data_IF_389532049436
#
_entry.id   IF_389532049436
#
_cell.length_a   1.000
_cell.length_b   1.000
_cell.length_c   1.000
_cell.angle_alpha   90.00
_cell.angle_beta   90.00
_cell.angle_gamma   90.00
#
_symmetry.space_group_name_H-M   'P 1'
#
loop_
_entity.id
_entity.type
_entity.pdbx_description
1 polymer ?
#
# COMPACT_ATOMS: atom_id res chain seq x y z
N UNK A 1 -68.97 15.12 -104.13
CA UNK A 1 -67.62 15.61 -103.37
C UNK A 1 -67.92 15.17 -101.89
N UNK A 2 -69.34 14.30 -101.45
CA UNK A 2 -69.45 14.23 -99.92
C UNK A 2 -68.56 12.35 -99.81
N UNK A 3 -68.64 11.83 -100.83
CA UNK A 3 -67.66 10.84 -100.47
C UNK A 3 -66.54 10.27 -99.96
N UNK A 4 -66.16 11.23 -100.39
CA UNK A 4 -64.60 11.41 -99.54
C UNK A 4 -64.13 12.00 -98.59
N UNK A 5 -65.16 12.79 -98.13
CA UNK A 5 -64.94 13.05 -96.69
C UNK A 5 -65.52 12.13 -95.69
N UNK A 6 -66.54 11.29 -95.75
CA UNK A 6 -67.07 10.20 -94.95
C UNK A 6 -65.89 9.24 -94.32
N UNK A 7 -65.02 9.13 -95.52
CA UNK A 7 -63.79 7.87 -95.25
C UNK A 7 -62.46 8.11 -94.92
N UNK A 8 -62.76 10.05 -94.83
CA UNK A 8 -61.79 10.36 -93.91
C UNK A 8 -62.12 10.30 -92.60
N UNK A 9 -63.40 10.22 -92.17
CA UNK A 9 -63.93 10.54 -90.50
C UNK A 9 -63.79 8.95 -90.18
N UNK A 10 -63.82 7.81 -90.90
CA UNK A 10 -64.44 7.08 -90.12
C UNK A 10 -63.13 6.45 -90.37
N UNK A 11 -61.83 6.64 -90.57
CA UNK A 11 -60.38 6.90 -90.40
C UNK A 11 -60.18 7.01 -89.01
N UNK A 12 -60.12 8.39 -88.75
CA UNK A 12 -59.91 9.17 -87.29
C UNK A 12 -61.06 8.36 -86.16
N UNK A 13 -61.89 7.82 -86.72
CA UNK A 13 -62.48 7.32 -84.94
C UNK A 13 -62.13 6.00 -84.82
N UNK A 14 -61.68 5.40 -85.52
CA UNK A 14 -61.06 3.90 -85.31
C UNK A 14 -59.22 4.35 -84.35
N UNK A 15 -58.47 5.65 -84.64
CA UNK A 15 -57.59 5.80 -84.35
C UNK A 15 -57.51 6.47 -82.75
N UNK A 16 -58.55 6.97 -81.89
CA UNK A 16 -58.40 7.20 -80.72
C UNK A 16 -57.77 6.04 -79.72
N UNK A 17 -58.02 4.94 -80.38
CA UNK A 17 -57.62 3.75 -79.27
C UNK A 17 -56.04 3.70 -79.67
N UNK A 18 -55.71 4.18 -81.12
CA UNK A 18 -54.23 4.14 -81.37
C UNK A 18 -53.29 4.78 -80.51
N UNK A 19 -54.39 6.55 -80.49
CA UNK A 19 -53.39 7.81 -80.14
C UNK A 19 -53.71 7.47 -78.04
N UNK A 20 -54.26 6.34 -77.59
CA UNK A 20 -54.27 6.21 -76.30
C UNK A 20 -53.27 5.05 -75.83
N UNK A 21 -53.44 4.39 -76.76
CA UNK A 21 -52.64 3.17 -76.74
C UNK A 21 -50.66 3.61 -76.59
N UNK A 22 -50.29 4.84 -77.80
CA UNK A 22 -49.31 5.46 -77.89
C UNK A 22 -49.06 6.13 -76.67
N UNK A 23 -50.04 6.84 -75.94
CA UNK A 23 -49.85 7.57 -75.22
C UNK A 23 -49.13 6.74 -73.67
N UNK A 24 -50.37 5.88 -73.54
CA UNK A 24 -50.31 4.86 -72.36
C UNK A 24 -48.47 3.71 -72.63
N UNK A 25 -48.07 4.11 -73.63
CA UNK A 25 -46.65 3.59 -74.03
C UNK A 25 -45.85 4.25 -73.82
N UNK A 26 -45.57 5.63 -74.52
CA UNK A 26 -44.61 6.55 -73.91
C UNK A 26 -45.09 7.11 -72.45
N UNK A 27 -45.71 7.23 -71.44
CA UNK A 27 -45.86 7.09 -70.41
C UNK A 27 -45.32 6.13 -69.65
N UNK A 28 -45.56 4.74 -70.11
CA UNK A 28 -44.90 3.39 -69.64
C UNK A 28 -43.60 3.51 -69.64
N UNK A 29 -43.16 3.76 -70.73
CA UNK A 29 -41.95 3.97 -71.42
C UNK A 29 -40.86 5.37 -69.98
N UNK A 30 -41.53 6.25 -70.24
CA UNK A 30 -41.33 7.09 -69.30
C UNK A 30 -41.39 6.59 -67.63
N UNK A 31 -42.03 6.23 -66.64
CA UNK A 31 -41.97 5.73 -65.83
C UNK A 31 -41.21 4.71 -65.88
N UNK A 32 -40.97 3.53 -66.24
CA UNK A 32 -39.69 2.53 -66.50
C UNK A 32 -38.38 3.33 -67.11
N UNK A 33 -37.95 4.05 -67.00
CA UNK A 33 -36.90 5.39 -67.72
C UNK A 33 -36.73 5.85 -66.06
N UNK A 34 -37.77 6.13 -65.31
CA UNK A 34 -37.36 7.00 -63.73
C UNK A 34 -37.20 5.71 -63.31
N UNK A 35 -38.25 4.47 -62.74
CA UNK A 35 -37.83 3.69 -62.20
C UNK A 35 -35.84 2.95 -62.58
N UNK A 36 -35.84 2.63 -63.49
CA UNK A 36 -34.54 2.14 -64.03
C UNK A 36 -33.44 2.90 -63.57
N UNK A 37 -33.85 4.21 -63.70
CA UNK A 37 -32.75 5.36 -63.46
C UNK A 37 -32.61 5.19 -61.65
N UNK A 38 -33.62 5.19 -60.87
CA UNK A 38 -33.40 5.09 -59.70
C UNK A 38 -33.13 3.60 -58.94
N UNK A 39 -33.21 2.59 -59.62
CA UNK A 39 -32.21 1.20 -59.40
C UNK A 39 -31.00 1.29 -59.84
N UNK A 40 -30.38 2.26 -60.39
CA UNK A 40 -29.46 1.88 -60.79
C UNK A 40 -28.41 3.14 -60.08
N UNK A 41 -29.25 3.87 -59.51
CA UNK A 41 -28.59 5.38 -58.63
C UNK A 41 -28.31 3.95 -57.54
N UNK A 42 -29.91 3.67 -56.82
CA UNK A 42 -29.13 3.09 -55.86
C UNK A 42 -28.06 1.85 -55.78
N UNK A 43 -28.55 1.16 -56.92
CA UNK A 43 -27.22 0.04 -56.56
C UNK A 43 -25.53 0.71 -56.57
N UNK A 44 -25.82 2.08 -57.18
CA UNK A 44 -24.35 2.76 -57.63
C UNK A 44 -24.21 3.39 -55.70
N UNK A 45 -25.02 3.76 -55.55
CA UNK A 45 -24.86 4.45 -53.68
C UNK A 45 -24.62 3.01 -52.61
N UNK A 46 -25.29 1.82 -52.97
CA UNK A 46 -25.27 0.63 -52.47
C UNK A 46 -23.52 0.43 -52.28
N UNK A 47 -23.29 -0.07 -53.86
CA UNK A 47 -21.66 -0.40 -53.87
C UNK A 47 -20.60 1.03 -53.48
N UNK A 48 -20.86 2.19 -53.21
CA UNK A 48 -19.82 2.46 -52.96
C UNK A 48 -19.95 2.97 -51.39
N UNK A 49 -21.02 2.53 -50.58
CA UNK A 49 -21.04 2.07 -49.38
C UNK A 49 -20.70 0.84 -49.11
N UNK A 50 -20.57 -0.08 -49.77
CA UNK A 50 -20.11 -1.37 -49.34
C UNK A 50 -18.63 -1.53 -49.68
N UNK A 51 -18.65 -0.68 -50.82
CA UNK A 51 -17.01 -0.17 -50.50
C UNK A 51 -16.14 0.78 -49.59
N UNK A 52 -16.33 1.69 -49.56
CA UNK A 52 -16.39 2.68 -48.60
C UNK A 52 -16.50 2.04 -46.75
N UNK A 53 -16.94 1.44 -46.24
CA UNK A 53 -17.15 0.25 -45.45
C UNK A 53 -16.26 -0.84 -45.38
N UNK A 54 -15.78 -1.43 -46.44
CA UNK A 54 -15.12 -2.38 -46.53
C UNK A 54 -13.57 -1.83 -46.47
N UNK A 55 -13.09 -0.16 -46.24
CA UNK A 55 -11.97 0.53 -46.64
C UNK A 55 -11.90 0.94 -45.27
N UNK A 56 -13.16 0.85 -44.32
CA UNK A 56 -12.77 0.97 -42.74
C UNK A 56 -12.78 0.12 -42.21
N UNK A 57 -11.20 0.12 -41.38
CA UNK A 57 -10.69 -0.49 -40.13
C UNK A 57 -10.22 -0.60 -39.26
N UNK A 58 -11.56 -0.04 -37.91
CA UNK A 58 -11.06 -0.02 -36.28
C UNK A 58 -11.22 -0.85 -35.51
N UNK A 59 -9.67 -0.62 -34.64
CA UNK A 59 -9.67 -1.27 -33.50
C UNK A 59 -9.71 -1.18 -32.32
N UNK A 60 -9.95 -1.08 -31.65
CA UNK A 60 -10.04 -1.19 -29.82
C UNK A 60 -8.96 -2.10 -29.39
N UNK A 61 -7.82 -1.13 -29.36
CA UNK A 61 -6.62 -1.70 -28.76
C UNK A 61 -6.11 -1.91 -27.32
N UNK A 62 -7.15 -1.01 -26.35
CA UNK A 62 -6.78 -1.00 -25.27
C UNK A 62 -8.65 -0.64 -24.55
N UNK A 63 -8.74 -0.98 -23.71
CA UNK A 63 -9.53 -0.23 -22.69
C UNK A 63 -9.51 -0.27 -21.24
N UNK A 64 -9.11 0.91 -20.57
CA UNK A 64 -8.82 0.36 -19.00
C UNK A 64 -9.45 1.80 -18.15
N UNK A 65 -9.50 1.06 -16.96
CA UNK A 65 -10.27 2.65 -16.22
C UNK A 65 -8.94 4.18 -16.41
N UNK A 66 -9.21 4.98 -16.43
CA UNK A 66 -8.30 6.17 -16.48
C UNK A 66 -7.49 6.83 -15.12
N UNK A 67 -6.36 6.99 -15.27
CA UNK A 67 -5.64 7.48 -13.36
C UNK A 67 -5.47 8.77 -14.06
N UNK A 68 -6.31 9.51 -13.20
CA UNK A 68 -5.96 11.06 -12.73
C UNK A 68 -4.70 11.16 -12.31
N UNK A 69 -4.30 12.85 -12.69
CA UNK A 69 -2.49 13.29 -12.34
C UNK A 69 -2.34 13.15 -10.40
N UNK A 70 -1.52 12.57 -10.66
CA UNK A 70 -1.29 12.22 -9.28
C UNK A 70 -1.75 11.16 -8.39
N UNK A 71 -2.41 10.11 -8.94
CA UNK A 71 -3.21 8.71 -8.26
C UNK A 71 -1.95 7.77 -9.06
N UNK A 72 -1.49 7.28 -7.84
CA UNK A 72 -0.46 5.85 -8.06
C UNK A 72 -0.82 4.92 -9.51
N UNK A 73 -2.14 4.53 -9.48
CA UNK A 73 -2.63 4.05 -11.08
C UNK A 73 -4.08 3.31 -10.89
N UNK A 74 -4.66 2.84 -11.82
CA UNK A 74 -6.02 2.95 -11.89
C UNK A 74 -6.59 1.62 -11.34
N UNK A 75 -5.36 0.89 -10.78
CA UNK A 75 -5.82 -0.98 -9.97
C UNK A 75 -6.01 -0.29 -8.47
N UNK A 76 -5.67 0.85 -8.04
CA UNK A 76 -5.84 1.29 -6.16
C UNK A 76 -7.73 2.25 -6.66
N UNK A 77 -8.93 1.43 -6.43
CA UNK A 77 -9.94 2.02 -6.33
C UNK A 77 -10.04 3.13 -5.17
N UNK A 78 -9.06 3.17 -3.86
CA UNK A 78 -9.21 4.04 -2.73
C UNK A 78 -7.82 4.79 -2.38
N UNK A 79 -8.18 5.78 -1.76
CA UNK A 79 -7.11 6.24 -0.95
C UNK A 79 -6.99 7.29 0.72
N UNK A 80 -6.26 7.64 1.33
CA UNK A 80 -6.34 8.41 2.13
C UNK A 80 -5.33 9.47 2.19
N UNK A 81 -5.32 10.56 2.01
CA UNK A 81 -4.11 11.50 2.60
C UNK A 81 -3.50 11.57 4.04
N UNK A 82 -2.19 10.94 4.30
CA UNK A 82 -1.97 10.90 6.34
C UNK A 82 -1.04 12.13 6.00
N UNK A 83 -1.40 12.75 6.81
CA UNK A 83 -0.78 14.34 7.43
C UNK A 83 0.16 13.98 8.90
N UNK A 84 1.13 14.32 8.22
CA UNK A 84 2.65 14.54 9.52
C UNK A 84 2.85 15.76 9.56
N UNK A 85 2.44 15.71 10.74
CA UNK A 85 2.23 17.05 11.38
C UNK A 85 4.20 17.01 12.69
N UNK A 86 4.71 17.80 11.68
CA UNK A 86 6.27 18.39 11.70
C UNK A 86 6.68 19.94 12.68
N UNK A 87 5.59 20.24 12.80
CA UNK A 87 5.39 21.86 13.19
C UNK A 87 6.32 22.32 14.14
N UNK A 88 6.42 21.16 15.64
CA UNK A 88 7.11 21.27 16.65
C UNK A 88 8.12 20.96 16.90
N UNK A 89 8.82 20.29 15.61
CA UNK A 89 10.37 19.64 15.16
C UNK A 89 11.15 20.63 14.40
N UNK A 90 12.44 21.16 15.05
CA UNK A 90 12.94 22.07 14.73
C UNK A 90 14.01 21.18 13.23
N UNK A 91 14.01 20.01 13.00
CA UNK A 91 14.66 19.36 12.04
C UNK A 91 13.95 19.06 11.26
N UNK A 92 15.30 19.05 9.78
CA UNK A 92 14.79 18.24 8.58
C UNK A 92 14.88 16.71 9.02
N UNK A 93 13.72 16.05 8.77
CA UNK A 93 14.15 14.56 8.70
C UNK A 93 13.98 13.63 7.24
N UNK A 94 15.26 12.95 7.12
CA UNK A 94 15.28 12.38 5.86
C UNK A 94 15.51 10.91 6.29
N UNK A 95 14.92 10.27 5.39
CA UNK A 95 14.28 8.86 5.14
C UNK A 95 13.78 8.25 6.80
N UNK A 96 12.80 9.32 7.38
CA UNK A 96 12.67 8.97 8.61
C UNK A 96 11.22 7.72 9.00
N UNK A 97 11.41 7.32 10.11
CA UNK A 97 10.28 6.01 9.77
C UNK A 97 8.76 7.18 10.99
N UNK A 98 7.74 6.84 10.30
CA UNK A 98 6.73 7.19 11.25
C UNK A 98 5.58 5.96 10.97
N UNK A 99 5.18 5.76 12.40
CA UNK A 99 3.98 5.25 12.54
C UNK A 99 2.85 5.52 12.24
N UNK A 100 1.90 5.10 11.53
CA UNK A 100 0.57 5.01 11.06
C UNK A 100 -0.09 4.04 11.62
N UNK A 101 -1.32 4.55 11.91
CA UNK A 101 -2.42 3.60 12.97
C UNK A 101 -3.35 3.98 12.19
N UNK A 102 -4.05 2.71 11.43
CA UNK A 102 -5.01 2.37 10.47
C UNK A 102 -6.46 1.16 10.80
N UNK A 103 -7.85 1.85 10.83
CA UNK A 103 -8.88 0.77 10.97
C UNK A 103 -8.95 0.11 9.60
N UNK A 104 -8.06 -1.20 9.38
CA UNK A 104 -8.64 -1.70 8.47
C UNK A 104 -9.31 -2.73 8.23
N UNK A 105 -10.10 -2.86 9.73
CA UNK A 105 -11.76 -3.38 10.07
C UNK A 105 -12.67 -3.39 9.25
N UNK A 106 -12.88 -1.86 9.47
CA UNK A 106 -13.85 -0.93 8.73
C UNK A 106 -13.67 -1.03 7.58
N UNK A 107 -12.99 -1.18 6.63
CA UNK A 107 -12.50 -1.24 5.64
C UNK A 107 -12.66 -2.59 4.55
N UNK A 108 -12.06 -3.64 5.39
CA UNK A 108 -12.24 -5.19 5.10
C UNK A 108 -13.62 -5.61 4.81
N UNK A 109 -14.56 -5.02 6.14
CA UNK A 109 -16.03 -5.43 6.57
C UNK A 109 -16.85 -4.56 5.29
N UNK A 110 -16.21 -3.08 4.95
CA UNK A 110 -17.26 -2.64 3.79
C UNK A 110 -16.54 -3.22 2.10
N UNK A 111 -15.58 -4.42 2.59
CA UNK A 111 -15.07 -4.65 0.93
C UNK A 111 -14.16 -3.95 0.10
N UNK A 112 -13.64 -3.41 0.96
CA UNK A 112 -12.70 -1.76 0.25
C UNK A 112 -11.25 -2.27 0.08
N UNK A 113 -10.75 -3.34 0.83
CA UNK A 113 -9.44 -3.63 1.18
C UNK A 113 -9.87 -5.33 1.57
N UNK A 114 -8.51 -6.18 1.02
CA UNK A 114 -8.50 -7.23 1.53
C UNK A 114 -7.68 -7.65 2.96
N UNK A 115 -8.34 -9.22 3.18
CA UNK A 115 -8.80 -9.21 4.57
C UNK A 115 -6.78 -9.43 5.15
N UNK A 116 -6.09 -9.63 4.55
CA UNK A 116 -4.57 -9.58 4.78
C UNK A 116 -3.91 -8.59 4.45
N UNK A 117 -4.63 -7.15 4.05
CA UNK A 117 -4.11 -6.22 3.57
C UNK A 117 -2.47 -6.14 3.05
N UNK A 118 -2.71 -6.71 2.05
CA UNK A 118 -1.67 -7.21 0.95
C UNK A 118 -2.11 -5.99 -0.14
N UNK A 119 -3.19 -5.76 -0.42
CA UNK A 119 -3.51 -4.37 -1.54
C UNK A 119 -3.42 -2.97 -0.39
N UNK A 120 -2.32 -2.59 0.45
CA UNK A 120 -1.95 -1.51 0.94
C UNK A 120 -0.54 -1.35 -0.01
N UNK A 121 -0.44 0.19 -0.47
CA UNK A 121 0.22 0.72 -0.66
C UNK A 121 0.49 2.35 -0.04
N UNK A 122 2.06 2.73 -0.35
CA UNK A 122 2.14 4.25 0.42
C UNK A 122 3.15 4.81 -0.58
N UNK A 123 2.66 6.07 -0.89
CA UNK A 123 2.78 7.20 -2.03
C UNK A 123 3.71 8.44 -1.43
N UNK A 124 4.20 8.71 -2.10
CA UNK A 124 4.88 10.51 -1.15
C UNK A 124 3.72 11.86 -2.20
N UNK A 125 3.99 12.95 -1.24
CA UNK A 125 3.02 13.87 -1.74
C UNK A 125 2.31 13.74 -2.98
N UNK A 126 3.08 13.69 -4.24
CA UNK A 126 3.01 13.44 -5.90
C UNK A 126 2.25 12.17 -6.20
N UNK A 127 1.53 11.49 -5.18
CA UNK A 127 0.39 10.82 -5.27
C UNK A 127 1.11 9.04 -5.89
N UNK A 128 2.37 9.25 -6.71
CA UNK A 128 3.23 8.44 -7.45
C UNK A 128 4.21 7.33 -7.09
N UNK A 129 4.79 8.42 -6.54
CA UNK A 129 6.44 7.78 -6.14
C UNK A 129 6.13 6.82 -5.18
N UNK A 130 6.63 5.50 -4.98
CA UNK A 130 6.09 4.50 -3.72
C UNK A 130 7.15 4.91 -2.77
N UNK A 131 6.87 4.48 -1.77
CA UNK A 131 7.37 4.75 0.06
C UNK A 131 7.33 3.07 0.24
N UNK A 132 8.47 2.76 0.59
CA UNK A 132 8.06 1.42 1.72
C UNK A 132 8.00 1.61 3.04
N UNK A 133 7.13 0.36 2.86
CA UNK A 133 6.76 -0.11 4.43
C UNK A 133 6.81 -0.90 5.37
N UNK A 134 6.50 -1.40 6.59
CA UNK A 134 6.38 -2.63 7.26
C UNK A 134 5.03 -2.53 7.91
N UNK A 135 4.18 -3.55 7.62
CA UNK A 135 2.81 -3.64 8.37
C UNK A 135 3.35 -4.65 9.98
N UNK A 136 3.91 -4.03 11.17
CA UNK A 136 4.12 -4.55 12.36
C UNK A 136 3.40 -5.60 13.20
N UNK A 137 1.62 -5.02 13.10
CA UNK A 137 1.20 -6.04 13.40
C UNK A 137 -0.31 -5.92 13.34
N UNK A 138 -1.73 -6.16 13.45
CA UNK A 138 -2.60 -6.00 13.99
C UNK A 138 -3.68 -6.15 12.21
N UNK A 139 -3.30 -6.51 11.49
CA UNK A 139 -4.15 -6.67 10.29
C UNK A 139 -5.38 -7.14 10.35
N UNK A 140 -6.43 -6.73 9.58
CA UNK A 140 -8.05 -6.83 10.08
C UNK A 140 -8.16 -6.20 11.22
N UNK A 141 -7.53 -5.17 12.09
CA UNK A 141 -7.81 -4.98 13.19
C UNK A 141 -8.20 -3.36 13.30
N UNK A 142 -9.35 -2.31 14.46
CA UNK A 142 -9.18 -0.97 14.63
C UNK A 142 -8.00 -0.40 14.68
N UNK A 143 -6.77 -1.33 14.93
CA UNK A 143 -5.39 -0.27 14.86
C UNK A 143 -4.21 -1.20 13.95
N UNK A 144 -4.38 -1.57 13.15
CA UNK A 144 -3.56 -2.00 12.20
C UNK A 144 -2.23 -0.91 12.41
N UNK A 145 -1.34 -0.82 12.98
CA UNK A 145 0.31 -0.45 13.34
C UNK A 145 1.06 -0.63 11.66
N UNK A 146 1.81 0.38 11.00
CA UNK A 146 2.06 0.51 10.08
C UNK A 146 3.41 1.65 10.01
N UNK A 147 4.69 0.77 9.85
CA UNK A 147 5.90 2.04 9.88
C UNK A 147 6.13 2.29 8.69
N UNK A 148 6.09 3.38 8.09
CA UNK A 148 6.47 3.96 6.72
C UNK A 148 7.86 5.14 6.84
N UNK A 149 8.69 4.50 6.20
CA UNK A 149 10.01 5.08 5.95
C UNK A 149 10.19 6.30 4.56
N UNK A 150 9.51 7.77 5.31
CA UNK A 150 9.21 8.70 4.57
C UNK A 150 10.84 10.12 4.04
N UNK A 151 10.87 10.05 3.13
CA UNK A 151 12.26 10.13 2.02
C UNK A 151 12.53 11.97 3.00
N UNK A 152 11.74 12.40 3.04
CA UNK A 152 11.68 13.93 3.23
C UNK A 152 10.17 14.40 4.43
N UNK A 153 10.35 14.92 5.49
CA UNK A 153 9.85 15.69 6.14
C UNK A 153 10.53 17.29 6.72
N UNK A 154 9.50 18.54 6.11
CA UNK A 154 10.30 19.37 6.45
C UNK A 154 10.25 19.97 8.12
N UNK A 155 11.23 20.48 8.06
CA UNK A 155 11.01 21.34 9.45
C UNK A 155 10.13 22.31 9.99
N UNK A 156 9.52 22.30 11.07
CA UNK A 156 8.58 23.18 11.63
C UNK A 156 7.14 23.43 10.15
N UNK A 157 7.20 21.96 9.77
CA UNK A 157 6.31 22.07 9.16
C UNK A 157 5.01 21.13 8.66
N UNK A 158 3.83 20.91 7.89
CA UNK A 158 3.37 19.64 7.66
C UNK A 158 4.17 18.85 6.41
N UNK A 159 3.78 17.32 6.40
CA UNK A 159 3.94 16.74 4.90
C UNK A 159 2.87 15.66 5.10
N UNK A 160 2.27 15.47 3.41
CA UNK A 160 1.16 15.09 3.05
C UNK A 160 2.08 13.52 1.75
N UNK A 161 1.38 12.65 2.61
CA UNK A 161 1.59 11.48 1.94
C UNK A 161 0.36 10.80 1.35
N UNK A 162 0.30 9.96 0.99
CA UNK A 162 -1.11 8.96 0.64
C UNK A 162 -0.97 7.46 0.74
N UNK A 163 -2.39 7.13 1.62
CA UNK A 163 -1.94 5.44 1.62
C UNK A 163 -3.17 5.03 0.28
N UNK A 164 -2.61 3.92 -0.31
CA UNK A 164 -3.78 3.66 -1.60
C UNK A 164 -4.19 1.98 -0.76
N UNK A 165 -5.25 1.91 -1.22
CA UNK A 165 -6.21 0.15 -1.24
C UNK A 165 -7.17 -0.11 -2.48
N UNK A 166 -7.77 -1.09 -1.88
CA UNK A 166 -8.60 -1.62 -2.91
C UNK A 166 -8.34 -2.30 -4.62
N UNK A 167 -6.85 -2.94 -4.31
CA UNK A 167 -6.58 -3.21 -5.32
C UNK A 167 -6.50 -4.96 -5.18
N UNK A 168 -7.70 -5.92 -5.55
CA UNK A 168 -7.68 -7.54 -5.35
C UNK A 168 -6.67 -8.40 -5.86
N UNK A 169 -5.61 -7.57 -6.91
CA UNK A 169 -4.95 -8.10 -7.61
C UNK A 169 -3.09 -8.22 -6.83
N UNK A 170 -3.30 -7.11 -6.16
CA UNK A 170 -1.98 -6.94 -5.50
C UNK A 170 -1.37 -7.90 -4.36
N UNK A 171 0.08 -7.54 -4.57
CA UNK A 171 0.73 -9.08 -3.84
C UNK A 171 1.50 -7.99 -2.59
N UNK A 172 1.61 -8.36 -1.42
CA UNK A 172 2.28 -7.65 -0.20
C UNK A 172 3.44 -6.94 -0.46
N UNK A 173 3.59 -5.69 -0.46
CA UNK A 173 5.16 -5.24 -0.45
C UNK A 173 5.73 -4.61 1.06
N UNK A 174 4.90 -5.24 1.82
CA UNK A 174 5.43 -5.16 3.52
C UNK A 174 6.72 -5.56 3.77
N UNK A 175 8.21 -4.75 4.22
CA UNK A 175 9.25 -5.48 4.31
C UNK A 175 9.87 -4.09 5.37
N UNK A 176 9.89 -4.90 6.68
CA UNK A 176 10.83 -4.11 7.40
C UNK A 176 11.86 -3.86 7.39
N UNK A 177 12.74 -4.49 6.48
CA UNK A 177 14.94 -4.82 6.34
C UNK A 177 15.07 -3.05 5.71
N UNK A 178 13.70 -2.94 4.72
CA UNK A 178 13.70 -1.64 4.24
C UNK A 178 13.36 -0.39 5.27
N UNK A 179 12.62 -0.50 6.03
CA UNK A 179 12.01 0.45 7.23
C UNK A 179 12.88 0.68 7.65
N UNK A 180 13.19 -0.39 8.78
CA UNK A 180 13.76 -0.07 10.34
C UNK A 180 15.40 0.11 9.58
N UNK A 181 16.17 1.12 10.91
CA UNK A 181 17.79 0.99 10.50
C UNK A 181 18.45 -0.50 10.50
N UNK A 182 19.52 -0.65 10.01
CA UNK A 182 20.46 -1.56 10.12
C UNK A 182 21.05 -1.98 11.09
N UNK A 183 21.25 -0.72 11.87
CA UNK A 183 22.18 -0.88 13.27
C UNK A 183 21.60 0.14 14.44
N UNK A 184 21.34 -0.53 15.55
CA UNK A 184 21.18 0.24 16.82
C UNK A 184 21.81 1.76 16.98
N UNK A 185 21.29 3.13 17.06
CA UNK A 185 21.73 4.05 17.68
C UNK A 185 21.37 4.14 19.18
N UNK A 186 22.67 4.39 19.74
CA UNK A 186 22.91 5.03 21.35
C UNK A 186 22.21 6.45 20.92
N UNK A 187 21.15 6.79 22.18
CA UNK A 187 20.96 7.64 22.60
C UNK A 187 20.67 8.17 24.21
N UNK A 188 21.53 9.53 24.46
CA UNK A 188 21.76 9.81 26.06
C UNK A 188 20.06 10.34 26.27
N UNK A 189 19.45 9.89 26.97
CA UNK A 189 17.74 10.08 27.54
C UNK A 189 17.89 10.10 28.64
N UNK A 190 17.02 11.09 29.40
CA UNK A 190 16.55 11.39 30.88
C UNK A 190 16.76 10.43 31.60
N UNK A 191 16.97 10.54 32.64
CA UNK A 191 16.65 9.50 33.71
C UNK A 191 14.95 9.10 33.93
N UNK A 192 14.55 8.10 33.58
CA UNK A 192 13.12 7.15 33.89
C UNK A 192 13.27 5.96 34.32
N UNK A 193 12.41 5.89 35.22
CA UNK A 193 12.51 4.12 36.37
C UNK A 193 10.55 4.22 35.72
N UNK A 194 10.59 2.83 35.30
CA UNK A 194 9.10 2.29 35.70
C UNK A 194 9.24 1.19 36.78
N UNK A 195 8.08 1.74 37.89
CA UNK A 195 7.84 1.22 38.62
C UNK A 195 7.19 -0.53 38.61
N UNK A 196 8.10 -1.71 38.90
CA UNK A 196 7.73 -2.79 38.58
C UNK A 196 6.06 -3.45 39.07
N UNK A 197 5.57 -4.34 38.84
CA UNK A 197 4.10 -4.55 39.56
C UNK A 197 4.24 -5.86 39.99
N UNK A 198 5.04 -6.77 39.28
CA UNK A 198 5.27 -8.12 39.63
C UNK A 198 5.77 -8.27 40.77
N UNK A 199 5.60 -9.08 41.43
CA UNK A 199 5.85 -9.71 42.50
C UNK A 199 6.55 -11.28 42.80
N UNK A 200 6.57 -12.19 41.35
CA UNK A 200 7.38 -13.14 41.23
C UNK A 200 8.66 -13.09 40.71
N UNK A 201 9.18 -13.45 41.39
CA UNK A 201 11.31 -13.56 40.84
C UNK A 201 11.20 -14.98 39.66
N UNK A 202 11.37 -14.54 38.65
CA UNK A 202 11.90 -15.36 37.31
C UNK A 202 13.01 -16.26 37.39
N UNK A 203 13.83 -15.70 38.14
CA UNK A 203 15.22 -16.17 37.97
C UNK A 203 15.79 -16.28 39.65
N UNK A 204 15.37 -17.03 40.12
CA UNK A 204 15.04 -17.40 41.45
C UNK A 204 16.08 -17.96 42.15
N UNK A 205 17.33 -17.38 42.56
CA UNK A 205 18.90 -17.92 43.19
C UNK A 205 19.83 -17.14 43.04
N UNK A 206 20.94 -17.32 43.05
CA UNK A 206 22.09 -17.52 41.98
C UNK A 206 22.84 -18.48 40.88
N UNK A 207 22.82 -17.71 39.99
CA UNK A 207 23.42 -18.38 38.80
C UNK A 207 21.97 -19.35 38.22
N UNK A 208 20.73 -18.62 38.12
CA UNK A 208 19.61 -18.87 37.96
C UNK A 208 18.90 -18.30 36.74
N UNK A 209 18.58 -19.17 35.64
CA UNK A 209 17.42 -18.10 34.36
C UNK A 209 16.42 -18.24 33.78
N UNK A 210 15.69 -18.27 33.12
CA UNK A 210 14.29 -18.75 32.77
C UNK A 210 13.77 -17.84 31.39
N UNK A 211 12.86 -18.88 31.06
CA UNK A 211 12.44 -18.01 29.54
C UNK A 211 11.12 -17.26 29.89
N UNK A 212 11.55 -16.00 29.27
CA UNK A 212 9.99 -15.29 29.43
C UNK A 212 9.75 -15.00 28.18
N UNK A 213 8.24 -14.99 27.72
CA UNK A 213 7.49 -14.81 26.95
C UNK A 213 7.57 -13.61 26.42
N UNK A 214 7.62 -13.09 25.24
CA UNK A 214 7.62 -11.56 25.09
C UNK A 214 6.13 -11.58 24.38
N UNK A 215 4.99 -10.30 24.68
CA UNK A 215 3.79 -10.39 24.08
C UNK A 215 3.45 -9.64 22.84
N UNK A 216 4.09 -9.68 22.18
CA UNK A 216 4.29 -9.05 20.83
C UNK A 216 6.03 -9.55 20.09
N UNK A 217 5.75 -9.68 18.58
CA UNK A 217 7.29 -9.58 17.88
C UNK A 217 8.05 -8.41 17.67
N UNK A 218 9.20 -8.62 18.72
CA UNK A 218 10.71 -7.58 18.77
C UNK A 218 11.26 -7.72 17.93
N UNK A 219 11.38 -6.97 17.44
CA UNK A 219 12.57 -6.83 16.07
C UNK A 219 13.74 -6.20 16.96
N UNK A 220 14.63 -6.89 16.84
CA UNK A 220 15.57 -7.05 17.88
C UNK A 220 17.13 -7.81 16.38
N UNK A 221 17.94 -6.16 15.99
CA UNK A 221 18.68 -6.14 14.75
C UNK A 221 18.14 -7.12 13.52
N UNK A 222 16.83 -6.44 13.04
CA UNK A 222 15.35 -6.48 12.01
C UNK A 222 15.49 -8.41 12.10
N UNK A 223 15.30 -8.83 13.41
CA UNK A 223 14.91 -10.20 13.34
C UNK A 223 13.88 -10.86 14.53
N UNK A 224 12.93 -11.45 13.97
CA UNK A 224 11.45 -11.17 15.21
C UNK A 224 11.70 -12.00 16.59
N UNK A 225 11.89 -11.60 17.66
CA UNK A 225 12.29 -12.34 18.36
C UNK A 225 10.76 -12.63 19.47
N UNK A 226 10.36 -13.78 20.38
CA UNK A 226 9.07 -13.66 20.52
C UNK A 226 9.42 -14.30 22.12
N UNK A 227 10.42 -14.24 22.80
CA UNK A 227 10.98 -15.13 23.92
C UNK A 227 12.51 -14.11 24.09
N UNK A 228 12.91 -14.68 25.75
CA UNK A 228 14.33 -13.80 25.87
C UNK A 228 14.59 -14.70 27.35
N UNK A 229 15.91 -15.54 27.22
CA UNK A 229 15.88 -16.15 28.53
C UNK A 229 16.95 -14.84 29.55
N UNK A 230 15.89 -14.57 31.02
CA UNK A 230 16.57 -14.39 31.89
C UNK A 230 17.55 -14.65 32.90
N UNK A 231 18.50 -13.94 33.03
CA UNK A 231 19.40 -14.40 34.15
C UNK A 231 19.54 -13.79 35.29
N UNK A 232 20.02 -14.09 36.31
CA UNK A 232 19.97 -13.64 37.68
C UNK A 232 20.92 -12.60 37.82
N UNK A 233 22.22 -12.70 37.12
CA UNK A 233 23.40 -12.29 36.64
C UNK A 233 23.24 -11.07 35.58
N UNK A 234 22.08 -10.47 35.49
CA UNK A 234 22.01 -9.12 34.97
C UNK A 234 22.01 -9.15 33.73
N UNK A 235 21.45 -10.30 32.66
CA UNK A 235 21.75 -9.83 31.32
C UNK A 235 20.17 -10.75 31.16
N UNK A 236 20.20 -10.87 29.59
CA UNK A 236 19.03 -11.69 28.93
C UNK A 236 19.61 -12.13 27.50
N UNK A 237 18.89 -13.36 26.93
CA UNK A 237 19.49 -13.58 26.09
C UNK A 237 18.19 -13.84 25.21
N UNK A 238 18.64 -14.08 23.45
CA UNK A 238 17.65 -14.43 22.32
C UNK A 238 18.58 -15.37 21.80
N UNK A 239 17.66 -16.52 21.39
CA UNK A 239 17.75 -17.55 20.69
C UNK A 239 19.00 -18.07 21.28
N UNK A 240 20.00 -18.09 22.08
CA UNK A 240 21.10 -19.00 22.50
C UNK A 240 21.21 -20.36 21.89
N UNK A 241 22.08 -20.85 21.61
CA UNK A 241 22.29 -22.47 21.44
C UNK A 241 21.91 -23.18 22.42
N UNK A 242 22.60 -22.47 23.44
CA UNK A 242 22.23 -23.24 24.88
C UNK A 242 22.05 -22.10 26.03
N UNK A 243 21.09 -21.77 27.06
CA UNK A 243 21.08 -20.58 27.70
C UNK A 243 22.21 -21.27 28.85
N UNK A 244 22.69 -20.03 28.96
CA UNK A 244 23.95 -20.10 30.15
C UNK A 244 23.20 -18.83 31.41
N UNK A 245 23.89 -19.11 32.78
CA UNK A 245 23.97 -18.29 33.25
C UNK A 245 25.32 -17.62 34.00
N UNK A 246 26.32 -17.29 33.24
CA UNK A 246 27.46 -16.68 33.63
C UNK A 246 27.60 -15.84 34.20
N UNK A 247 28.21 -15.96 35.78
CA UNK A 247 28.59 -14.98 36.30
C UNK A 247 29.45 -14.18 35.92
N UNK A 248 30.88 -14.98 35.19
CA UNK A 248 32.20 -14.18 34.71
C UNK A 248 31.69 -13.45 33.60
N UNK A 249 31.06 -12.09 33.76
CA UNK A 249 31.28 -10.69 32.74
C UNK A 249 32.52 -10.87 31.78
N UNK A 250 32.13 -9.95 30.63
CA UNK A 250 32.65 -10.67 29.57
C UNK A 250 32.46 -9.70 28.81
N UNK A 251 33.09 -8.64 27.88
CA UNK A 251 33.09 -7.87 26.45
C UNK A 251 32.72 -8.90 25.18
N UNK A 252 34.18 -9.69 25.61
CA UNK A 252 34.00 -10.81 24.12
C UNK A 252 32.73 -11.87 24.08
N UNK A 253 32.22 -12.29 25.18
CA UNK A 253 30.98 -12.70 25.58
C UNK A 253 29.92 -11.94 25.00
N UNK A 254 29.73 -10.56 25.39
CA UNK A 254 28.90 -9.84 24.93
C UNK A 254 28.39 -9.63 23.40
N UNK A 255 29.71 -9.55 22.98
CA UNK A 255 30.17 -9.73 21.51
C UNK A 255 29.20 -10.52 20.72
N UNK A 256 29.42 -12.00 21.15
CA UNK A 256 29.21 -13.24 20.78
C UNK A 256 27.83 -13.72 20.68
N UNK A 257 26.87 -12.75 21.65
CA UNK A 257 25.82 -13.64 21.99
C UNK A 257 24.82 -12.56 21.42
N UNK A 258 23.72 -12.98 20.90
CA UNK A 258 22.46 -12.11 21.18
C UNK A 258 21.73 -11.71 22.28
N UNK A 259 22.30 -10.51 23.02
CA UNK A 259 22.16 -10.23 24.22
C UNK A 259 22.16 -8.83 24.51
N UNK A 260 20.73 -8.71 25.79
CA UNK A 260 21.07 -7.26 26.08
C UNK A 260 21.60 -7.48 27.49
N UNK A 261 22.64 -6.75 28.15
CA UNK A 261 22.97 -6.86 29.58
C UNK A 261 22.96 -5.58 29.67
N UNK A 262 21.85 -4.94 30.39
CA UNK A 262 21.84 -3.49 31.39
C UNK A 262 22.67 -3.54 32.50
N UNK A 263 23.37 -4.80 33.33
CA UNK A 263 24.04 -4.75 34.15
C UNK A 263 24.73 -6.06 34.46
N UNK A 264 25.54 -6.45 33.51
CA UNK A 264 26.01 -8.02 34.25
C UNK A 264 27.37 -8.20 34.66
N UNK A 265 26.91 -9.08 35.87
CA UNK A 265 28.37 -9.07 36.86
C UNK A 265 27.85 -10.50 37.57
N UNK A 266 28.59 -10.60 38.80
CA UNK A 266 27.93 -11.74 39.69
C UNK A 266 27.52 -11.41 40.88
N UNK A 267 25.82 -12.13 40.24
CA UNK A 267 24.82 -11.06 41.30
C UNK A 267 23.49 -12.36 41.35
N UNK A 268 23.19 -12.25 42.14
CA UNK A 268 21.87 -13.03 43.06
C UNK A 268 21.16 -12.35 43.80
N UNK A 269 19.58 -13.65 43.57
CA UNK A 269 18.41 -12.75 43.64
C UNK A 269 17.77 -13.54 44.98
N UNK A 270 18.32 -13.97 45.80
CA UNK A 270 17.95 -15.14 47.20
C UNK A 270 18.38 -14.31 48.36
N UNK A 271 18.81 -13.46 48.37
CA UNK A 271 19.78 -12.41 49.12
C UNK A 271 19.36 -10.91 49.34
N UNK A 272 18.40 -10.44 50.47
CA UNK A 272 18.15 -8.97 50.63
C UNK A 272 19.50 -8.60 50.98
N UNK A 273 19.59 -7.02 51.24
CA UNK A 273 20.63 -6.04 51.02
C UNK A 273 20.38 -4.68 50.57
N UNK A 274 21.22 -4.15 51.40
CA UNK A 274 21.43 -2.51 50.93
C UNK A 274 19.73 -1.64 50.80
N UNK A 275 19.80 -1.43 49.65
CA UNK A 275 18.46 -0.50 49.21
C UNK A 275 17.66 -1.62 47.86
N UNK A 276 17.66 -3.13 48.38
CA UNK A 276 16.82 -4.25 47.95
C UNK A 276 16.56 -4.93 48.80
N UNK A 277 15.26 -5.18 49.29
CA UNK A 277 14.28 -5.31 50.17
C UNK A 277 13.44 -6.90 49.80
N UNK A 278 13.78 -7.55 48.14
CA UNK A 278 12.65 -8.06 47.95
C UNK A 278 13.67 -8.47 46.35
N UNK A 279 15.06 -8.53 46.65
CA UNK A 279 15.63 -9.10 45.52
C UNK A 279 15.11 -10.18 44.56
N UNK A 280 14.86 -9.96 43.23
CA UNK A 280 14.42 -10.93 42.05
C UNK A 280 14.52 -10.20 40.78
N UNK A 281 14.66 -10.99 39.65
CA UNK A 281 13.64 -10.36 38.38
C UNK A 281 12.77 -10.45 38.34
N UNK A 282 12.54 -9.74 38.02
CA UNK A 282 10.97 -9.45 37.69
C UNK A 282 10.20 -8.59 35.79
N UNK A 283 9.12 -9.26 35.52
CA UNK A 283 8.73 -9.31 34.36
C UNK A 283 7.59 -8.76 34.17
N UNK A 284 7.40 -7.81 33.76
CA UNK A 284 5.90 -6.31 33.54
C UNK A 284 5.49 -6.45 32.31
N UNK A 285 4.51 -7.14 31.45
CA UNK A 285 4.22 -7.38 29.92
C UNK A 285 3.29 -6.39 29.72
N UNK A 286 2.94 -5.25 28.84
CA UNK A 286 2.22 -4.58 28.29
C UNK A 286 1.86 -4.37 26.68
N UNK A 287 0.93 -3.86 26.30
CA UNK A 287 0.51 -3.93 24.80
C UNK A 287 1.88 -3.24 23.88
N UNK A 288 2.67 -2.35 24.31
CA UNK A 288 3.76 -1.68 24.02
C UNK A 288 4.63 -1.40 24.38
N UNK A 289 5.07 -2.65 25.24
CA UNK A 289 6.52 -2.69 25.77
C UNK A 289 6.47 -3.72 26.75
N UNK A 290 7.43 -4.48 26.73
CA UNK A 290 8.17 -5.45 28.01
C UNK A 290 9.02 -4.86 29.26
N UNK A 291 8.69 -4.92 30.26
CA UNK A 291 10.06 -3.92 31.24
C UNK A 291 10.32 -5.78 32.08
N UNK A 292 11.95 -5.68 32.25
CA UNK A 292 12.69 -6.96 33.39
C UNK A 292 12.72 -5.71 33.95
N UNK A 293 12.72 -5.73 35.40
CA UNK A 293 13.34 -5.49 36.31
C UNK A 293 14.48 -6.35 37.29
N UNK A 294 15.55 -5.91 37.51
CA UNK A 294 16.32 -6.23 38.05
C UNK A 294 16.90 -5.29 39.44
N UNK A 295 16.40 -6.25 40.81
CA UNK A 295 16.55 -5.94 41.79
C UNK A 295 17.80 -6.58 42.54
N UNK A 296 18.81 -6.41 42.80
CA UNK A 296 19.85 -7.85 43.07
C UNK A 296 20.59 -7.62 44.06
N UNK A 297 21.32 -8.21 44.99
CA UNK A 297 22.64 -8.22 45.37
C UNK A 297 23.89 -8.67 44.85
N UNK A 298 25.44 -8.04 45.07
CA UNK A 298 26.78 -9.06 44.57
C UNK A 298 26.68 -9.89 45.63
N UNK A 299 27.35 -11.39 44.20
CA UNK A 299 27.46 -12.20 45.49
C UNK A 299 28.78 -11.97 45.91
N UNK A 300 28.88 -12.39 47.16
CA UNK A 300 29.99 -12.52 48.20
C UNK A 300 30.06 -11.11 49.19
N UNK A 301 28.49 -10.16 48.69
CA UNK A 301 28.68 -9.04 49.95
C UNK A 301 27.17 -8.88 49.70
N UNK A 302 26.21 -9.06 50.29
CA UNK A 302 24.69 -8.53 50.58
C UNK A 302 24.58 -7.04 50.65
N UNK A 303 26.07 -6.16 51.03
CA UNK A 303 25.25 -5.04 51.08
C UNK A 303 25.57 -4.20 50.02
N UNK A 304 26.35 -4.79 48.85
CA UNK A 304 26.50 -4.35 47.87
C UNK A 304 25.18 -4.50 46.90
N UNK A 305 24.07 -3.33 46.70
CA UNK A 305 23.01 -3.82 45.92
C UNK A 305 22.50 -2.58 44.72
N UNK A 306 21.90 -3.35 43.90
CA UNK A 306 21.54 -2.14 42.86
C UNK A 306 20.02 -2.81 41.95
N UNK A 307 19.62 -1.62 41.38
CA UNK A 307 18.34 -2.08 40.53
C UNK A 307 18.96 -1.54 39.18
N UNK A 308 18.09 -1.98 38.27
CA UNK A 308 18.40 -1.66 36.73
C UNK A 308 16.96 -2.88 36.17
N UNK A 309 17.00 -1.67 35.03
CA UNK A 309 16.09 -2.30 34.38
C UNK A 309 16.45 -2.57 32.75
N UNK A 310 15.55 -3.39 32.06
CA UNK A 310 15.97 -3.93 30.02
C UNK A 310 14.64 -3.07 30.21
N UNK A 311 13.96 -2.12 28.92
CA UNK A 311 12.56 -2.26 28.59
C UNK A 311 12.65 -2.40 27.20
N UNK A 312 11.92 -3.46 26.57
CA UNK A 312 11.90 -3.70 25.21
C UNK A 312 10.53 -2.95 24.68
N UNK A 313 10.74 -2.07 23.36
CA UNK A 313 9.43 -1.58 23.00
C UNK A 313 9.01 -2.60 22.05
N UNK A 314 7.60 -2.17 21.56
CA UNK A 314 7.19 -2.91 20.14
C UNK A 314 8.38 -2.46 18.88
N UNK A 315 8.38 -1.54 18.73
CA UNK A 315 9.02 -0.88 17.81
C UNK A 315 10.43 -1.09 17.11
N UNK A 316 10.93 -2.04 18.26
CA UNK A 316 12.40 -2.33 18.44
C UNK A 316 13.47 -1.56 19.23
N UNK A 317 12.60 -0.66 20.11
CA UNK A 317 13.93 0.26 20.55
C UNK A 317 13.80 -0.58 22.02
N UNK A 318 14.62 -0.52 22.45
CA UNK A 318 15.29 -0.87 23.87
C UNK A 318 15.92 0.17 24.48
N UNK A 319 15.22 0.26 25.70
CA UNK A 319 16.05 1.52 26.75
C UNK A 319 16.60 0.34 28.05
N UNK A 320 17.90 0.84 28.34
CA UNK A 320 18.53 0.17 29.72
C UNK A 320 18.19 1.83 30.50
N UNK A 321 17.86 1.01 32.12
CA UNK A 321 18.15 2.26 32.77
C UNK A 321 19.22 2.06 34.30
N UNK A 322 19.60 1.99 35.01
CA UNK A 322 20.45 1.70 35.97
C UNK A 322 19.10 3.05 36.85
N UNK A 323 18.89 2.32 38.39
CA UNK A 323 18.70 3.39 39.70
C UNK A 323 19.70 3.84 40.61
N UNK A 324 19.23 3.72 41.87
CA UNK A 324 19.76 3.76 42.60
C UNK A 324 21.15 2.39 42.81
N UNK A 325 21.77 2.29 43.85
CA UNK A 325 22.81 1.44 44.42
C UNK A 325 23.56 1.69 45.21
N UNK A 326 23.65 0.75 47.04
CA UNK A 326 24.45 0.90 47.56
C UNK A 326 26.12 0.29 47.18
N UNK A 327 27.38 0.77 47.33
CA UNK A 327 28.35 0.43 47.47
C UNK A 327 28.93 0.09 45.90
N UNK A 328 28.38 1.04 44.80
CA UNK A 328 28.21 0.86 43.75
C UNK A 328 29.49 0.74 42.63
N UNK A 329 30.55 1.05 43.41
CA UNK A 329 31.75 1.12 43.07
C UNK A 329 32.92 -0.16 43.23
N UNK A 330 32.13 -1.00 44.05
CA UNK A 330 32.28 -2.48 44.22
C UNK A 330 31.90 -3.48 42.88
N UNK A 331 30.84 -2.71 42.06
CA UNK A 331 30.40 -3.79 40.95
C UNK A 331 31.59 -3.95 39.89
N UNK A 332 31.86 -4.62 39.38
CA UNK A 332 32.95 -4.81 37.50
C UNK A 332 31.91 -4.99 36.85
N UNK A 333 30.70 -4.49 36.34
CA UNK A 333 29.74 -4.93 35.19
C UNK A 333 30.28 -5.39 33.51
N UNK A 334 29.48 -5.64 32.96
CA UNK A 334 30.09 -5.69 31.84
C UNK A 334 28.33 -5.13 30.58
N UNK A 335 28.10 -4.04 30.61
CA UNK A 335 26.79 -3.34 29.79
C UNK A 335 27.13 -3.38 28.50
N UNK A 336 25.47 -3.89 27.74
CA UNK A 336 25.40 -3.20 26.59
C UNK A 336 24.23 -3.76 26.10
N UNK A 337 24.12 -4.05 24.83
CA UNK A 337 23.63 -5.08 23.70
C UNK A 337 24.05 -5.57 22.43
N UNK A 338 23.76 -6.61 21.84
CA UNK A 338 24.54 -7.35 20.84
C UNK A 338 24.02 -8.27 20.45
N UNK A 339 24.19 -8.30 18.51
CA UNK A 339 23.60 -9.18 17.79
C UNK A 339 24.40 -10.45 17.70
N UNK A 340 25.48 -10.50 18.44
CA UNK A 340 26.63 -11.81 18.64
C UNK A 340 27.02 -12.11 17.44
N UNK A 341 27.48 -11.15 16.60
CA UNK A 341 28.61 -11.31 15.25
C UNK A 341 29.76 -10.48 15.59
N UNK A 342 29.98 -9.97 16.70
CA UNK A 342 31.50 -9.06 16.93
C UNK A 342 31.55 -7.82 16.20
N UNK A 343 30.37 -7.40 15.41
CA UNK A 343 30.70 -6.26 14.97
C UNK A 343 29.73 -5.40 15.42
N UNK A 344 28.12 -5.59 15.38
CA UNK A 344 26.89 -5.13 15.43
C UNK A 344 26.66 -5.11 17.02
N UNK A 345 27.02 -4.60 18.23
CA UNK A 345 27.10 -4.24 19.68
C UNK A 345 27.06 -2.82 19.78
N UNK A 346 26.64 -2.79 21.04
CA UNK A 346 26.78 -1.35 21.83
C UNK A 346 27.38 -1.58 23.40
N UNK A 347 28.54 -1.12 23.49
CA UNK A 347 29.38 -1.10 24.94
C UNK A 347 29.14 -0.25 25.64
N UNK A 348 28.56 0.01 26.91
CA UNK A 348 28.18 0.98 27.53
C UNK A 348 28.52 1.08 28.52
N UNK A 349 29.90 -0.23 28.64
CA UNK A 349 30.51 -0.38 30.22
C UNK A 349 30.79 0.79 31.04
N UNK A 350 32.28 1.99 30.28
CA UNK A 350 32.66 2.71 30.64
C UNK A 350 32.03 4.26 30.96
N UNK A 351 30.01 3.83 30.63
CA UNK A 351 29.11 5.04 30.97
C UNK A 351 28.20 5.09 32.53
N UNK A 352 28.80 3.59 33.06
CA UNK A 352 28.05 3.31 34.03
C UNK A 352 28.08 4.27 35.29
N UNK A 353 26.56 4.28 35.81
CA UNK A 353 26.30 5.52 36.86
C UNK A 353 24.86 5.53 37.36
N UNK A 354 24.60 5.43 38.32
CA UNK A 354 23.38 5.88 38.87
C UNK A 354 22.55 6.70 38.27
N UNK A 355 21.15 6.00 38.75
CA UNK A 355 20.25 7.88 38.14
C UNK A 355 20.75 7.57 36.35
N UNK A 356 20.73 6.89 35.43
CA UNK A 356 20.97 7.05 34.73
C UNK A 356 20.55 6.25 33.23
N UNK A 357 20.01 6.62 32.02
CA UNK A 357 18.96 5.97 31.16
C UNK A 357 19.80 6.28 29.73
N UNK A 358 19.77 5.58 28.79
CA UNK A 358 20.09 4.72 27.58
C UNK A 358 19.19 4.51 26.81
N UNK A 359 18.89 5.02 25.09
CA UNK A 359 17.76 4.65 24.40
C UNK A 359 18.47 3.66 23.60
N UNK A 360 18.79 2.59 22.65
CA UNK A 360 18.67 2.15 21.98
C UNK A 360 17.77 2.23 21.11
N UNK A 361 17.86 2.90 19.31
CA UNK A 361 16.79 2.57 18.28
C UNK A 361 17.07 2.03 17.47
N UNK A 362 16.25 1.29 16.70
CA UNK A 362 16.61 0.94 15.54
C UNK A 362 15.71 1.95 14.36
N UNK A 363 15.42 2.78 14.55
CA UNK A 363 14.62 3.65 13.83
C UNK A 363 15.30 5.12 14.34
N UNK A 364 15.29 6.49 12.94
CA UNK A 364 15.72 7.25 13.40
C UNK A 364 15.07 8.04 14.39
N UNK A 365 15.52 8.95 15.88
CA UNK A 365 15.26 9.39 16.80
C UNK A 365 15.38 10.86 16.54
N UNK A 366 14.02 11.35 16.97
CA UNK A 366 13.85 12.86 16.88
C UNK A 366 13.22 13.43 18.04
N UNK A 367 13.42 14.60 18.69
CA UNK A 367 12.09 15.24 20.04
C UNK A 367 12.11 16.80 19.98
N UNK A 368 10.66 16.86 19.73
CA UNK A 368 9.35 15.95 19.80
C UNK A 368 9.33 15.01 18.69
N UNK A 369 8.76 13.53 18.48
CA UNK A 369 8.39 13.32 17.12
C UNK A 369 7.41 13.63 16.52
N UNK A 370 7.27 13.50 15.13
CA UNK A 370 5.86 13.79 14.42
C UNK A 370 5.00 12.98 14.92
N UNK A 371 3.40 13.65 14.86
CA UNK A 371 2.20 13.16 14.67
C UNK A 371 1.95 12.69 13.22
N UNK A 372 1.19 12.08 13.41
CA UNK A 372 0.71 11.01 12.23
C UNK A 372 -0.88 11.00 12.09
N UNK A 373 -1.74 11.62 11.67
CA UNK A 373 -3.27 11.57 10.81
C UNK A 373 -3.65 11.30 9.79
N UNK A 374 -4.54 10.01 9.40
CA UNK A 374 -5.38 9.73 8.70
C UNK A 374 -6.32 10.93 8.30
N UNK A 375 -6.61 11.33 6.79
CA UNK A 375 -7.72 12.15 6.67
C UNK A 375 -8.48 11.03 5.79
N UNK A 376 -9.93 12.07 5.51
CA UNK A 376 -11.03 11.26 4.69
C UNK A 376 -10.53 10.06 3.40
N UNK A 377 -11.15 9.33 3.02
CA UNK A 377 -11.21 8.70 1.92
C UNK A 377 -11.43 9.87 0.58
N UNK A 378 -10.54 8.91 -0.07
CA UNK A 378 -10.81 9.88 -1.47
C UNK A 378 -11.02 8.18 -2.80
N UNK A 379 -11.72 8.37 -3.00
CA UNK A 379 -12.62 7.50 -4.35
C UNK A 379 -11.43 7.83 -6.04
N UNK A 380 -10.84 6.64 -6.52
CA UNK A 380 -10.76 6.75 -8.08
C UNK A 380 -12.18 7.13 -9.07
N UNK A 381 -12.19 8.31 -9.35
CA UNK A 381 -13.51 9.23 -10.18
C UNK A 381 -12.94 9.48 -11.59
N UNK A 382 -11.80 8.51 -12.32
CA UNK A 382 -11.22 9.12 -13.57
C UNK A 382 -12.32 8.87 -14.59
N UNK A 383 -13.08 8.00 -14.46
CA UNK A 383 -13.77 7.08 -16.01
C UNK A 383 -12.97 6.30 -16.79
N UNK A 384 -12.85 6.17 -18.24
CA UNK A 384 -12.43 5.48 -18.37
C UNK A 384 -11.67 5.66 -19.77
N UNK A 385 -10.54 5.26 -19.61
CA UNK A 385 -9.54 5.81 -21.41
C UNK A 385 -9.56 4.35 -22.39
N UNK A 386 -10.12 4.76 -23.69
CA UNK A 386 -10.35 3.99 -24.85
C UNK A 386 -9.06 4.42 -25.53
N UNK A 387 -8.60 3.58 -26.00
CA UNK A 387 -7.23 3.60 -26.90
C UNK A 387 -7.77 2.80 -29.02
N UNK A 388 -8.06 3.85 -29.24
CA UNK A 388 -8.19 3.55 -30.80
C UNK A 388 -7.35 2.97 -31.93
N UNK A 389 -7.69 3.00 -32.78
CA UNK A 389 -6.57 2.74 -33.95
C UNK A 389 -7.71 2.22 -35.50
N UNK A 390 -7.03 3.07 -36.14
CA UNK A 390 -7.32 3.30 -37.81
C UNK A 390 -6.75 2.31 -38.41
N UNK A 391 -6.82 1.20 -38.91
CA UNK A 391 -6.01 0.72 -39.26
C UNK A 391 -6.30 0.57 -41.60
N UNK A 392 -7.69 1.51 -41.50
CA UNK A 392 -8.42 1.05 -42.85
C UNK A 392 -7.77 2.81 -43.80
N UNK A 393 -7.84 2.71 -44.51
CA UNK A 393 -7.63 3.73 -46.07
C UNK A 393 -7.71 4.93 -45.49
N UNK A 394 -9.21 5.26 -45.17
CA UNK A 394 -10.16 6.36 -45.01
C UNK A 394 -9.94 6.62 -43.45
N UNK A 395 -10.70 8.30 -43.32
CA UNK A 395 -10.58 8.58 -42.04
C UNK A 395 -11.95 8.37 -41.66
N UNK A 396 -12.12 7.56 -40.39
CA UNK A 396 -13.33 7.04 -39.61
C UNK A 396 -13.68 8.24 -38.76
N UNK A 397 -15.26 8.14 -38.35
CA UNK A 397 -15.79 8.85 -37.36
C UNK A 397 -16.82 7.85 -36.59
N UNK A 398 -16.04 7.60 -34.82
CA UNK A 398 -16.75 7.14 -33.93
C UNK A 398 -17.80 7.72 -33.89
N UNK A 399 -19.20 7.45 -33.85
CA UNK A 399 -20.72 7.86 -33.44
C UNK A 399 -20.94 7.39 -32.03
N UNK A 400 -20.93 6.01 -31.64
CA UNK A 400 -21.08 5.31 -30.56
C UNK A 400 -20.44 4.41 -29.72
N UNK A 401 -20.52 4.56 -28.64
CA UNK A 401 -19.75 3.23 -27.34
C UNK A 401 -20.56 2.96 -26.96
N UNK A 402 -20.58 1.39 -26.52
CA UNK A 402 -21.55 0.41 -25.83
C UNK A 402 -20.92 -0.31 -25.47
N UNK A 403 -21.21 -0.12 -23.68
CA UNK A 403 -20.90 -0.94 -22.70
C UNK A 403 -21.90 -1.69 -22.43
N UNK A 404 -20.94 -2.59 -22.16
CA UNK A 404 -22.26 -3.93 -22.07
C UNK A 404 -21.85 -5.48 -20.78
N UNK A 405 -22.29 -5.69 -19.69
CA UNK A 405 -22.19 -6.90 -19.42
C UNK A 405 -23.47 -7.95 -19.42
N UNK A 406 -23.59 -8.47 -18.54
CA UNK A 406 -24.89 -9.70 -18.24
C UNK A 406 -25.96 -8.37 -17.70
N UNK A 407 -25.51 -7.75 -17.08
CA UNK A 407 -26.65 -6.95 -16.14
C UNK A 407 -26.90 -5.45 -16.84
N UNK A 408 -25.78 -4.56 -17.47
CA UNK A 408 -25.99 -3.32 -17.96
C UNK A 408 -25.92 -3.46 -19.44
N UNK A 409 -26.65 -2.88 -20.13
CA UNK A 409 -26.13 -2.40 -21.66
C UNK A 409 -26.69 -0.88 -21.50
N UNK A 410 -24.93 -0.01 -22.19
CA UNK A 410 -25.51 1.49 -22.38
C UNK A 410 -24.98 1.63 -23.34
N UNK A 411 -25.22 2.72 -24.21
CA UNK A 411 -24.84 3.40 -25.23
C UNK A 411 -24.58 5.00 -25.01
N UNK A 412 -23.15 5.21 -25.47
CA UNK A 412 -22.48 6.77 -25.11
C UNK A 412 -22.52 7.17 -26.67
N UNK A 413 -23.07 8.05 -26.80
CA UNK A 413 -22.80 9.03 -27.55
C UNK A 413 -21.21 9.47 -28.20
N UNK A 414 -20.79 9.60 -28.80
CA UNK A 414 -19.41 10.10 -29.42
C UNK A 414 -19.30 10.91 -30.75
N UNK A 415 -18.31 11.19 -30.36
CA UNK A 415 -17.89 12.67 -32.19
C UNK A 415 -16.74 12.17 -32.28
N UNK A 416 -15.15 11.28 -32.73
CA UNK A 416 -14.49 11.79 -32.37
C UNK A 416 -13.91 10.96 -33.85
N UNK A 417 -13.08 11.86 -34.82
CA UNK A 417 -12.23 11.42 -35.82
C UNK A 417 -11.37 10.92 -35.61
N UNK A 418 -10.91 9.71 -36.96
CA UNK A 418 -9.71 9.63 -36.85
C UNK A 418 -8.98 8.92 -37.84
N UNK A 419 -7.58 9.35 -38.43
CA UNK A 419 -7.58 9.25 -39.20
C UNK A 419 -6.87 8.05 -39.79
N UNK A 420 -6.04 8.25 -41.37
CA UNK A 420 -6.05 6.61 -42.04
C UNK A 420 -4.70 6.26 -40.86
N UNK A 421 -4.07 5.40 -40.60
CA UNK A 421 -3.29 4.35 -39.49
C UNK A 421 -2.80 5.35 -38.23
N UNK A 422 -3.98 6.04 -37.72
CA UNK A 422 -3.48 6.90 -36.53
C UNK A 422 -3.99 6.24 -35.50
N UNK A 423 -3.23 6.29 -34.27
CA UNK A 423 -4.11 5.77 -32.96
C UNK A 423 -4.12 7.30 -32.15
N UNK A 424 -5.05 6.52 -31.35
CA UNK A 424 -5.38 7.84 -30.41
C UNK A 424 -5.76 7.54 -29.22
N UNK A 425 -5.99 8.15 -28.04
CA UNK A 425 -6.09 7.67 -26.79
C UNK A 425 -7.73 9.16 -26.50
N UNK A 426 -8.54 8.23 -26.01
CA UNK A 426 -9.82 9.21 -25.72
C UNK A 426 -10.15 9.03 -24.14
N UNK A 427 -10.28 9.97 -23.20
CA UNK A 427 -11.08 9.58 -21.84
C UNK A 427 -12.31 9.91 -21.91
N UNK A 428 -13.28 9.31 -21.13
CA UNK A 428 -14.79 9.93 -20.67
C UNK A 428 -15.34 9.88 -18.92
N UNK A 429 -15.17 10.48 -18.67
CA UNK A 429 -15.36 10.82 -17.02
C UNK A 429 -16.94 10.21 -16.53
N UNK A 430 -17.70 10.17 -17.59
CA UNK A 430 -18.88 9.65 -17.58
C UNK A 430 -19.08 8.44 -17.60
N UNK A 431 -18.34 7.76 -18.07
CA UNK A 431 -18.30 5.94 -18.11
C UNK A 431 -17.96 5.58 -17.06
N UNK A 432 -18.32 4.38 -16.48
CA UNK A 432 -17.11 2.92 -15.81
C UNK A 432 -17.74 2.08 -16.12
N UNK A 433 -16.58 1.18 -15.82
CA UNK A 433 -16.85 -0.29 -16.30
C UNK A 433 -17.06 -0.80 -15.51
N UNK A 434 -18.04 -2.19 -16.23
CA UNK A 434 -18.62 -2.89 -15.20
C UNK A 434 -18.12 -3.83 -14.82
N UNK A 435 -18.28 -4.84 -13.87
CA UNK A 435 -17.51 -6.24 -13.27
C UNK A 435 -17.53 -6.94 -14.46
N UNK A 436 -16.42 -7.24 -14.60
CA UNK A 436 -15.81 -8.76 -15.19
C UNK A 436 -16.77 -9.82 -15.63
N UNK A 437 -17.18 -10.66 -16.41
CA UNK A 437 -16.84 -10.25 -18.20
C UNK A 437 -17.75 -8.92 -18.73
N UNK A 438 -16.96 -8.50 -19.40
CA UNK A 438 -17.54 -7.08 -20.16
C UNK A 438 -16.96 -6.94 -21.32
N UNK A 439 -17.70 -6.14 -22.42
CA UNK A 439 -17.44 -6.06 -23.45
C UNK A 439 -17.74 -4.66 -23.94
N UNK A 440 -17.02 -4.19 -24.91
CA UNK A 440 -17.26 -2.33 -25.29
C UNK A 440 -17.01 -2.69 -26.65
N UNK A 441 -18.01 -1.94 -27.80
CA UNK A 441 -18.18 -1.90 -29.04
C UNK A 441 -18.30 0.00 -29.49
N UNK A 442 -17.35 -0.29 -30.71
CA UNK A 442 -16.76 1.17 -31.21
C UNK A 442 -17.62 1.29 -32.64
N UNK A 443 -18.93 1.70 -32.79
CA UNK A 443 -19.90 2.20 -33.24
C UNK A 443 -19.25 2.99 -34.58
N UNK A 444 -18.83 3.32 -36.20
CA UNK A 444 -18.60 4.26 -36.71
C UNK A 444 -19.95 4.70 -37.58
N UNK A 445 -19.46 5.98 -37.93
CA UNK A 445 -20.46 6.09 -38.98
C UNK A 445 -21.54 5.63 -40.16
N UNK A 446 -20.20 5.12 -40.67
CA UNK A 446 -20.88 3.64 -41.66
C UNK A 446 -21.28 2.36 -41.32
N UNK A 447 -21.66 2.53 -40.01
CA UNK A 447 -21.91 1.16 -39.11
C UNK A 447 -20.86 0.27 -39.00
N UNK A 448 -19.40 -0.12 -39.45
CA UNK A 448 -18.30 -0.59 -38.65
C UNK A 448 -18.24 -0.60 -37.24
N UNK A 449 -18.18 -2.04 -36.91
CA UNK A 449 -18.30 -2.04 -35.37
C UNK A 449 -16.95 -2.73 -35.10
N UNK A 450 -15.88 -1.91 -34.29
CA UNK A 450 -14.93 -2.51 -33.08
C UNK A 450 -15.56 -3.14 -31.98
N UNK A 451 -14.61 -4.45 -31.67
CA UNK A 451 -15.28 -4.91 -30.19
C UNK A 451 -13.98 -5.55 -29.54
N UNK A 452 -14.27 -4.89 -28.37
CA UNK A 452 -13.12 -4.82 -27.07
C UNK A 452 -13.60 -5.88 -25.86
N UNK A 453 -13.53 -6.96 -25.62
CA UNK A 453 -13.79 -8.19 -24.86
C UNK A 453 -12.77 -8.40 -23.83
N UNK A 454 -13.36 -8.39 -22.17
CA UNK A 454 -12.56 -8.44 -21.00
C UNK A 454 -13.08 -9.37 -19.94
N UNK A 455 -12.62 -10.55 -19.82
CA UNK A 455 -13.01 -11.67 -19.37
C UNK A 455 -13.15 -11.87 -17.66
#
# INVERSE_FOLDING_TARGET
>A
MLEGITRLLHRFRRDKRAVSNVLVVVLSLAILVVIVSRVVLWSYEMNRLDWETMQEQIEISNVTKATPEGWYNAEWNYRAPIVIDNTLNRNHLTDFQVLVEMDTASLITSGKMRENCEDIRFTDSDGVTLISYWIESGVNSSNTRIWVKVPSIPAKSRKTIYVYYGNPDAASESDMTEVLEEKYTKIDVRYKWTARVSTVDVANGDDRGSWQNIPFSFPFWREMKNRIYLCSNGFGLFDPTSPTNDYSNSLSELRNRWMIAPFWDDLRTDVAGGIVSKPGVYVDSYSDHFVVTWEVTRYGDWRDSIKFQAILYRNGDVRINIDGATNFNDFSPTLGISKGDNVNYWDITSERKTYKSWLFTLRKYTYPEPKVSIGEEEVLDAGVLFEFRNTGSLTLQIVSLWINNSTRHERYDVSLFINSGEKISYVRSDIDLPDKPYTVKAVTERGNIAVYSEN
#
